data_IF_313734791190
#
_entry.id   IF_313734791190
#
_cell.length_a   1.000
_cell.length_b   1.000
_cell.length_c   1.000
_cell.angle_alpha   90.00
_cell.angle_beta   90.00
_cell.angle_gamma   90.00
#
_symmetry.space_group_name_H-M   'P 1'
#
loop_
_entity.id
_entity.type
_entity.pdbx_description
1 polymer ?
#
# COMPACT_ATOMS: atom_id res chain seq x y z
N UNK A 1 10.84 13.45 -24.37
CA UNK A 1 11.05 12.08 -24.05
C UNK A 1 10.46 11.27 -24.30
N UNK A 2 10.51 9.70 -25.34
CA UNK A 2 9.28 8.86 -25.15
C UNK A 2 9.41 8.08 -23.92
N UNK A 3 8.26 7.84 -23.25
CA UNK A 3 8.70 6.57 -21.98
C UNK A 3 8.78 5.73 -22.58
N UNK A 4 9.97 5.04 -21.73
CA UNK A 4 10.21 3.59 -21.95
C UNK A 4 9.16 2.70 -21.52
N UNK A 5 8.33 1.95 -22.10
CA UNK A 5 7.43 1.29 -21.96
C UNK A 5 8.40 0.50 -21.01
N UNK A 6 7.57 0.33 -19.31
CA UNK A 6 7.82 -1.12 -18.54
C UNK A 6 8.20 -2.24 -18.96
N UNK A 7 9.54 -2.80 -19.27
CA UNK A 7 9.08 -4.41 -19.82
C UNK A 7 9.94 -5.20 -18.51
N UNK A 8 9.34 -6.09 -18.20
CA UNK A 8 9.40 -7.69 -17.75
C UNK A 8 10.79 -8.09 -18.40
N UNK A 9 11.84 -8.62 -17.99
CA UNK A 9 12.86 -9.39 -18.66
C UNK A 9 11.98 -10.95 -18.58
N UNK A 10 11.34 -10.95 -19.82
CA UNK A 10 11.26 -12.71 -20.52
C UNK A 10 10.06 -13.11 -20.45
N UNK A 11 9.18 -12.04 -20.55
CA UNK A 11 7.53 -12.25 -20.92
C UNK A 11 6.59 -11.18 -21.58
N UNK A 12 5.70 -11.62 -22.51
CA UNK A 12 4.27 -10.54 -22.35
C UNK A 12 4.23 -9.25 -21.90
N UNK A 13 3.42 -8.75 -22.24
CA UNK A 13 2.58 -7.23 -21.08
C UNK A 13 2.55 -7.73 -19.78
N UNK A 14 3.16 -7.36 -18.50
CA UNK A 14 3.15 -7.15 -17.09
C UNK A 14 1.87 -6.49 -17.12
N UNK A 15 0.95 -7.05 -16.89
CA UNK A 15 -0.58 -6.22 -16.09
C UNK A 15 -0.56 -5.77 -14.76
N UNK A 16 -0.46 -4.77 -14.99
CA UNK A 16 -0.92 -3.76 -13.49
C UNK A 16 -1.79 -3.04 -12.97
N UNK A 17 -2.62 -3.27 -12.01
CA UNK A 17 -3.29 -2.79 -11.43
C UNK A 17 -3.17 -1.32 -10.16
N UNK A 18 -3.49 -0.11 -10.20
CA UNK A 18 -3.18 0.63 -8.85
C UNK A 18 -4.77 0.52 -8.51
N UNK A 19 -5.09 0.58 -7.12
CA UNK A 19 -6.33 0.33 -6.44
C UNK A 19 -5.71 1.40 -5.17
N UNK A 20 -6.58 2.18 -5.30
CA UNK A 20 -6.96 3.87 -4.90
C UNK A 20 -8.52 3.64 -3.92
N UNK A 21 -8.49 3.08 -2.92
CA UNK A 21 -9.56 3.75 -2.17
C UNK A 21 -10.38 5.09 -1.85
N UNK A 22 -11.44 4.89 -1.83
CA UNK A 22 -11.77 5.79 -1.78
C UNK A 22 -13.15 6.52 -1.13
N UNK A 23 -13.36 7.70 0.10
CA UNK A 23 -14.45 7.62 1.22
C UNK A 23 -14.49 9.12 1.11
N UNK A 24 -15.18 10.41 0.68
CA UNK A 24 -16.02 11.18 0.63
C UNK A 24 -14.23 12.28 -0.09
N UNK A 25 -13.92 11.74 -1.60
CA UNK A 25 -12.64 12.17 -2.21
C UNK A 25 -13.05 12.45 -3.69
N UNK A 26 -14.12 12.94 -3.65
CA UNK A 26 -14.59 13.89 -4.37
C UNK A 26 -14.04 15.02 -5.45
N UNK A 27 -13.01 15.48 -4.49
CA UNK A 27 -12.30 16.66 -5.09
C UNK A 27 -10.90 16.49 -5.27
N UNK A 28 -10.63 15.33 -5.07
CA UNK A 28 -8.60 14.76 -4.84
C UNK A 28 -8.74 13.80 -5.94
N UNK A 29 -9.80 12.62 -5.86
CA UNK A 29 -9.91 12.02 -7.10
C UNK A 29 -9.33 12.27 -8.37
N UNK A 30 -9.94 13.07 -9.22
CA UNK A 30 -10.10 13.55 -10.45
C UNK A 30 -8.73 14.31 -10.66
N UNK A 31 -8.04 15.06 -9.74
CA UNK A 31 -6.88 15.27 -9.90
C UNK A 31 -5.94 14.01 -10.22
N UNK A 32 -6.06 13.16 -9.04
CA UNK A 32 -5.09 11.83 -8.98
C UNK A 32 -4.92 10.88 -10.11
N UNK A 33 -6.16 11.05 -10.55
CA UNK A 33 -6.81 9.98 -11.77
C UNK A 33 -5.88 10.38 -12.91
N UNK A 34 -5.97 12.01 -13.00
CA UNK A 34 -5.20 12.58 -14.04
C UNK A 34 -3.60 12.01 -14.34
N UNK A 35 -3.18 12.74 -12.87
CA UNK A 35 -2.06 12.39 -13.07
C UNK A 35 -1.60 11.10 -13.01
N UNK A 36 -1.90 9.60 -12.53
CA UNK A 36 -1.62 8.34 -12.83
C UNK A 36 -1.96 7.94 -13.90
N UNK A 37 -3.08 8.59 -14.79
CA UNK A 37 -2.97 8.22 -16.46
C UNK A 37 -2.47 8.65 -16.85
N UNK A 38 -1.59 9.50 -16.92
CA UNK A 38 -0.25 10.24 -17.39
C UNK A 38 0.67 9.87 -17.25
N UNK A 39 1.34 9.49 -15.86
CA UNK A 39 2.31 9.24 -15.50
C UNK A 39 2.33 7.97 -16.09
N UNK A 40 1.81 6.48 -15.92
CA UNK A 40 1.68 4.98 -16.19
C UNK A 40 0.49 4.67 -16.64
N UNK A 41 0.16 5.64 -18.34
CA UNK A 41 -0.74 4.97 -18.89
C UNK A 41 -1.09 3.66 -19.26
N UNK A 42 0.05 2.78 -19.07
CA UNK A 42 0.01 0.89 -19.46
C UNK A 42 -0.83 0.42 -18.11
N UNK A 43 -0.72 1.53 -16.76
CA UNK A 43 -1.50 0.55 -15.68
C UNK A 43 -2.93 0.60 -15.86
N UNK A 44 -3.66 0.03 -15.29
CA UNK A 44 -5.40 -0.37 -15.10
C UNK A 44 -5.52 0.72 -13.51
N UNK A 45 -6.44 0.96 -13.65
CA UNK A 45 -6.96 2.07 -11.97
C UNK A 45 -8.32 0.92 -11.81
N UNK A 46 -8.10 0.84 -10.63
CA UNK A 46 -9.61 0.14 -9.57
C UNK A 46 -9.37 1.57 -8.50
N UNK A 47 -10.72 1.83 -8.65
CA UNK A 47 -11.55 2.60 -7.41
C UNK A 47 -12.09 1.88 -6.69
N UNK A 48 -11.47 1.54 -5.53
CA UNK A 48 -12.82 1.24 -4.21
C UNK A 48 -13.66 1.98 -3.59
N UNK A 49 -14.32 2.41 -3.74
CA UNK A 49 -15.54 3.19 -3.27
C UNK A 49 -16.15 2.59 -1.83
N UNK A 50 -16.09 3.00 -0.64
CA UNK A 50 -16.57 2.69 0.14
C UNK A 50 -17.86 3.38 0.44
N UNK A 51 -18.93 3.43 -0.24
CA UNK A 51 -20.23 4.27 -0.42
C UNK A 51 -20.22 5.51 -0.16
N UNK A 52 -19.55 6.44 -0.50
CA UNK A 52 -19.27 8.11 -0.70
C UNK A 52 -20.46 8.81 -0.37
N UNK A 53 -20.85 9.33 0.49
CA UNK A 53 -22.13 10.05 0.60
C UNK A 53 -21.57 11.36 -0.15
N UNK A 54 -20.84 12.11 -0.46
CA UNK A 54 -20.64 13.54 -1.51
C UNK A 54 -20.44 13.38 -2.69
N UNK A 55 -20.94 12.10 -3.40
CA UNK A 55 -20.86 11.80 -5.02
C UNK A 55 -19.55 11.43 -5.65
N UNK A 56 -18.31 10.97 -5.08
CA UNK A 56 -17.13 10.24 -5.34
C UNK A 56 -17.30 9.33 -5.78
N UNK A 57 -18.33 8.16 -5.73
CA UNK A 57 -18.89 7.07 -6.07
C UNK A 57 -19.17 6.92 -7.96
N UNK A 58 -20.15 8.28 -7.92
CA UNK A 58 -20.73 8.86 -9.34
C UNK A 58 -20.02 9.36 -10.28
N UNK A 59 -18.60 9.83 -9.69
CA UNK A 59 -17.61 10.80 -10.13
C UNK A 59 -16.68 9.36 -10.77
N UNK A 60 -16.85 8.68 -9.97
CA UNK A 60 -15.55 7.86 -10.50
C UNK A 60 -16.32 6.63 -11.53
N UNK A 61 -18.03 6.07 -11.35
CA UNK A 61 -18.53 5.41 -12.61
C UNK A 61 -17.98 6.29 -14.09
N UNK A 62 -18.88 7.48 -13.89
CA UNK A 62 -18.00 8.73 -14.94
C UNK A 62 -16.87 8.77 -16.06
N UNK A 63 -15.78 8.18 -15.18
CA UNK A 63 -14.70 7.96 -15.22
C UNK A 63 -14.39 6.63 -16.32
N UNK A 64 -14.77 5.59 -15.49
CA UNK A 64 -15.21 4.34 -15.91
C UNK A 64 -15.24 4.38 -17.48
N UNK A 65 -16.56 5.25 -17.16
CA UNK A 65 -17.44 4.72 -18.53
C UNK A 65 -16.83 5.87 -19.64
N UNK A 66 -15.97 6.84 -19.17
CA UNK A 66 -14.88 7.62 -20.57
C UNK A 66 -13.68 6.91 -21.23
N UNK A 67 -13.18 5.96 -19.79
CA UNK A 67 -11.59 5.50 -20.12
C UNK A 67 -11.83 3.79 -19.51
N UNK A 68 -11.54 2.93 -20.13
CA UNK A 68 -11.47 1.58 -20.21
C UNK A 68 -10.54 0.84 -19.70
N UNK A 69 -9.54 1.90 -19.35
CA UNK A 69 -8.72 0.93 -18.24
C UNK A 69 -9.09 1.48 -16.86
N UNK A 70 -10.26 2.03 -16.43
CA UNK A 70 -10.61 2.60 -15.14
C UNK A 70 -11.71 1.79 -14.61
N UNK A 71 -12.07 1.00 -13.51
CA UNK A 71 -12.62 0.09 -12.72
C UNK A 71 -13.44 0.79 -11.40
N UNK A 72 -14.19 0.51 -11.05
CA UNK A 72 -14.52 0.78 -9.78
C UNK A 72 -15.30 -0.41 -9.11
N UNK A 73 -15.51 -0.40 -7.77
CA UNK A 73 -15.59 -1.47 -6.82
C UNK A 73 -16.49 -0.88 -6.03
N UNK A 74 -17.78 -1.23 -6.26
CA UNK A 74 -18.56 -0.28 -4.76
C UNK A 74 -18.53 -1.31 -3.83
N UNK A 75 -18.18 -0.91 -2.46
CA UNK A 75 -18.68 -1.45 -1.35
C UNK A 75 -19.91 -0.77 -0.61
N UNK A 76 -20.44 -1.48 0.33
CA UNK A 76 -21.64 -1.38 0.81
C UNK A 76 -21.62 -0.67 1.79
N UNK A 77 -20.43 -0.34 2.40
CA UNK A 77 -19.88 1.09 3.44
C UNK A 77 -18.60 0.72 4.07
N UNK A 78 -17.67 1.53 4.84
CA UNK A 78 -16.41 2.04 5.26
C UNK A 78 -16.70 0.74 6.29
N UNK A 79 -15.36 0.36 5.92
CA UNK A 79 -14.39 -1.30 6.85
C UNK A 79 -13.28 -0.89 7.36
N UNK A 80 -12.90 0.37 6.72
CA UNK A 80 -11.68 0.78 6.89
C UNK A 80 -10.36 0.31 6.04
N UNK A 81 -9.62 1.11 5.57
CA UNK A 81 -8.57 1.21 4.58
C UNK A 81 -8.31 -0.08 3.99
N UNK A 82 -7.85 -1.01 5.14
CA UNK A 82 -7.40 -2.57 5.04
C UNK A 82 -7.99 -3.35 4.17
N UNK A 83 -9.65 -3.36 4.59
CA UNK A 83 -10.59 -3.75 4.10
C UNK A 83 -10.75 -3.57 2.26
N UNK A 84 -10.36 -2.28 2.27
CA UNK A 84 -10.91 -1.91 1.14
C UNK A 84 -9.64 -2.48 -0.42
N UNK A 85 -8.21 -2.53 0.66
CA UNK A 85 -7.25 -3.02 -0.34
C UNK A 85 -7.40 -4.11 -0.66
N UNK A 86 -7.94 -5.38 0.95
CA UNK A 86 -7.90 -6.85 0.57
C UNK A 86 -9.30 -6.70 -0.44
N UNK A 87 -10.27 -6.16 -0.36
CA UNK A 87 -11.39 -6.31 -2.08
C UNK A 87 -10.71 -5.70 -3.13
N UNK A 88 -9.84 -4.54 -3.13
CA UNK A 88 -9.02 -4.63 -4.46
C UNK A 88 -7.75 -5.65 -4.94
N UNK A 89 -7.33 -6.23 -3.95
CA UNK A 89 -6.42 -7.47 -4.36
C UNK A 89 -7.04 -8.57 -4.89
N UNK A 90 -8.06 -9.03 -4.32
CA UNK A 90 -9.00 -10.22 -4.93
C UNK A 90 -9.50 -9.66 -6.28
N UNK A 91 -9.89 -8.73 -6.59
CA UNK A 91 -10.35 -8.17 -7.64
C UNK A 91 -9.59 -8.40 -8.77
N UNK A 92 -8.41 -8.19 -8.49
CA UNK A 92 -7.19 -7.80 -9.12
C UNK A 92 -6.81 -9.33 -9.66
N UNK A 93 -6.46 -10.27 -8.31
CA UNK A 93 -6.42 -11.46 -8.33
C UNK A 93 -7.19 -12.47 -9.20
N UNK A 94 -8.35 -12.25 -9.08
CA UNK A 94 -9.50 -12.64 -10.09
C UNK A 94 -8.83 -12.23 -11.35
N UNK A 95 -8.85 -11.75 -11.96
CA UNK A 95 -8.54 -11.31 -13.05
C UNK A 95 -7.08 -10.78 -13.73
N UNK A 96 -6.12 -11.66 -13.16
CA UNK A 96 -4.79 -12.34 -13.84
C UNK A 96 -3.94 -10.82 -13.75
N UNK A 97 -3.92 -10.07 -12.88
CA UNK A 97 -3.19 -8.61 -12.63
C UNK A 97 -1.73 -9.22 -12.47
N UNK A 98 -0.42 -8.98 -12.85
CA UNK A 98 0.81 -9.67 -12.36
C UNK A 98 1.48 -8.83 -10.83
N UNK A 99 0.97 -7.53 -10.84
CA UNK A 99 1.26 -6.58 -10.26
C UNK A 99 0.12 -5.59 -9.63
N UNK A 100 0.07 -5.37 -8.39
CA UNK A 100 -0.88 -5.06 -7.30
C UNK A 100 -0.10 -3.83 -6.95
N UNK A 101 -1.18 -2.76 -6.80
CA UNK A 101 -0.58 -1.60 -6.20
C UNK A 101 -1.13 -0.46 -5.58
N UNK A 102 -1.29 -0.59 -4.39
CA UNK A 102 -1.77 0.65 -3.16
C UNK A 102 -1.78 1.80 -3.33
N UNK A 103 -1.75 2.96 -3.43
CA UNK A 103 -1.85 4.49 -3.66
C UNK A 103 -3.32 5.18 -2.99
N UNK A 104 -3.00 6.22 -2.47
CA UNK A 104 -4.03 6.83 -1.55
C UNK A 104 -4.86 7.61 -2.96
N UNK A 105 -6.14 8.34 -2.67
CA UNK A 105 -6.58 9.44 -3.38
C UNK A 105 -6.34 10.61 -3.33
N UNK A 106 -6.00 10.88 -1.91
CA UNK A 106 -5.69 12.15 -1.77
C UNK A 106 -4.45 13.13 -1.88
N UNK A 107 -3.69 12.90 -2.83
CA UNK A 107 -2.90 13.40 -3.66
C UNK A 107 -1.53 13.23 -2.94
N UNK A 108 -1.54 12.65 -1.54
CA UNK A 108 -0.11 12.65 -0.57
C UNK A 108 1.03 11.88 -1.78
N UNK A 109 0.39 10.40 -2.10
CA UNK A 109 1.56 9.57 -3.36
C UNK A 109 1.30 10.42 -4.36
N UNK A 110 2.44 10.75 -5.09
CA UNK A 110 2.79 11.17 -6.23
C UNK A 110 2.80 10.00 -7.28
N UNK A 111 1.58 10.25 -8.04
CA UNK A 111 1.41 8.88 -9.05
C UNK A 111 3.02 9.22 -9.89
N UNK A 112 3.51 10.43 -10.35
CA UNK A 112 5.18 10.19 -11.23
C UNK A 112 6.11 9.56 -10.71
N UNK A 113 5.67 8.97 -9.04
CA UNK A 113 6.90 7.85 -8.51
C UNK A 113 6.74 6.94 -8.62
N UNK A 114 5.43 6.46 -9.58
CA UNK A 114 5.04 5.09 -9.14
C UNK A 114 6.05 3.93 -10.41
N UNK A 115 6.40 4.51 -11.59
CA UNK A 115 7.57 3.94 -12.23
C UNK A 115 8.58 3.35 -11.49
N UNK A 116 9.43 4.43 -10.53
CA UNK A 116 10.17 3.41 -9.81
C UNK A 116 9.89 2.44 -8.59
N UNK A 117 8.67 2.25 -7.95
CA UNK A 117 8.31 1.18 -7.76
C UNK A 117 8.12 -0.01 -8.46
N UNK A 118 7.55 0.23 -9.59
CA UNK A 118 7.43 -0.71 -10.76
C UNK A 118 8.58 -1.41 -11.05
N UNK A 119 9.89 -0.24 -11.28
CA UNK A 119 11.20 -0.72 -12.19
C UNK A 119 11.87 -1.45 -10.93
N UNK A 120 11.59 -1.96 -9.29
CA UNK A 120 12.23 -2.18 -8.21
C UNK A 120 11.14 -3.84 -8.24
N UNK A 121 10.35 -3.79 -8.51
CA UNK A 121 9.07 -4.96 -8.29
C UNK A 121 10.10 -6.31 -9.21
N UNK A 122 11.35 -5.90 -10.36
CA UNK A 122 11.85 -6.88 -10.76
C UNK A 122 12.55 -7.90 -9.97
N UNK A 123 13.12 -7.68 -8.81
CA UNK A 123 14.03 -7.64 -7.75
C UNK A 123 13.28 -8.01 -6.55
N UNK A 124 12.41 -7.99 -6.09
CA UNK A 124 11.43 -7.51 -5.17
C UNK A 124 10.21 -7.97 -5.30
N UNK A 125 9.55 -8.74 -4.35
CA UNK A 125 8.25 -9.38 -3.86
C UNK A 125 7.25 -8.60 -3.54
N UNK A 126 7.65 -7.40 -2.67
CA UNK A 126 7.11 -6.40 -2.22
C UNK A 126 8.19 -5.22 -2.15
N UNK A 127 7.18 -3.88 -2.95
CA UNK A 127 8.19 -2.57 -3.11
C UNK A 127 7.11 -1.54 -1.91
N UNK A 128 7.76 -0.77 -1.35
CA UNK A 128 7.67 0.24 -0.35
C UNK A 128 8.23 1.68 -1.37
N UNK A 129 7.47 2.40 -1.57
CA UNK A 129 7.43 3.78 -1.69
C UNK A 129 7.88 4.63 0.02
N UNK A 130 9.19 4.29 0.26
CA UNK A 130 9.66 5.36 1.57
C UNK A 130 10.13 6.42 1.34
N UNK A 131 9.55 6.99 2.47
CA UNK A 131 10.50 8.38 3.25
C UNK A 131 11.05 8.31 3.55
N UNK A 132 11.84 7.25 4.28
CA UNK A 132 13.11 7.20 5.26
C UNK A 132 14.07 6.79 5.13
N UNK A 133 14.42 6.47 3.72
CA UNK A 133 15.61 5.85 2.78
C UNK A 133 16.28 6.93 2.05
N UNK A 134 17.62 7.12 1.75
CA UNK A 134 18.17 8.08 1.25
C UNK A 134 17.68 8.22 -0.15
N UNK A 135 17.29 9.73 -0.26
CA UNK A 135 16.52 10.39 -0.94
C UNK A 135 14.34 10.42 -1.18
N UNK A 136 14.49 9.99 -0.24
CA UNK A 136 12.91 9.88 0.36
C UNK A 136 12.46 11.51 1.26
N UNK A 137 11.41 11.60 1.11
CA UNK A 137 11.14 12.82 1.52
C UNK A 137 9.79 13.26 2.28
N UNK A 138 9.71 13.88 2.61
CA UNK A 138 8.04 14.88 2.99
C UNK A 138 8.30 16.15 3.04
N UNK A 139 7.25 16.36 2.63
CA UNK A 139 6.73 17.69 2.35
C UNK A 139 5.31 18.30 3.12
N UNK A 140 5.81 19.62 3.83
CA UNK A 140 4.79 20.31 4.51
C UNK A 140 4.50 19.56 6.03
N UNK A 141 5.02 18.63 6.07
CA UNK A 141 4.76 17.82 7.42
C UNK A 141 5.24 18.48 8.79
N UNK A 142 4.47 18.96 10.04
CA UNK A 142 4.90 19.37 11.16
C UNK A 142 5.93 17.80 11.88
N UNK A 143 6.82 18.59 12.50
CA UNK A 143 7.99 18.14 13.22
C UNK A 143 7.53 16.87 13.79
N UNK A 144 6.74 17.10 14.83
CA UNK A 144 5.87 16.09 15.72
C UNK A 144 5.11 15.20 15.17
N UNK A 145 4.72 15.08 13.63
CA UNK A 145 4.23 14.06 12.56
C UNK A 145 5.16 13.17 12.28
N UNK A 146 6.78 13.53 11.69
CA UNK A 146 7.79 13.53 11.07
C UNK A 146 8.40 12.16 12.31
N UNK A 147 8.77 12.76 13.69
CA UNK A 147 8.83 12.17 14.75
C UNK A 147 8.45 10.99 15.12
N UNK A 148 6.49 10.74 15.31
CA UNK A 148 5.93 9.58 15.62
C UNK A 148 5.64 8.59 14.40
N UNK A 149 6.01 9.03 12.94
CA UNK A 149 6.12 8.11 11.89
C UNK A 149 7.48 7.41 11.54
N UNK A 150 8.54 8.26 12.26
CA UNK A 150 9.93 7.73 12.28
C UNK A 150 9.83 6.67 13.70
N UNK A 151 9.63 7.46 14.55
CA UNK A 151 9.20 6.30 15.77
C UNK A 151 8.73 5.16 15.66
N UNK A 152 7.28 5.16 15.28
CA UNK A 152 6.77 4.13 15.16
C UNK A 152 7.26 3.06 14.25
N UNK A 153 8.12 3.39 13.02
CA UNK A 153 8.65 2.89 12.12
C UNK A 153 9.74 1.88 12.37
N UNK A 154 10.71 2.53 13.44
CA UNK A 154 11.48 2.36 14.26
C UNK A 154 11.76 1.14 15.31
N UNK A 155 10.47 1.41 15.86
CA UNK A 155 9.80 0.43 16.69
C UNK A 155 9.23 -0.62 16.34
N UNK A 156 8.28 -0.53 15.28
CA UNK A 156 8.06 -1.54 14.46
C UNK A 156 8.89 -2.60 13.56
N UNK A 157 9.94 -2.26 13.11
CA UNK A 157 11.02 -2.57 13.03
C UNK A 157 11.94 -3.20 13.89
N UNK A 158 12.53 -2.63 14.78
CA UNK A 158 12.88 -3.90 16.15
C UNK A 158 11.64 -4.67 16.88
N UNK A 159 10.65 -4.20 16.83
CA UNK A 159 9.98 -5.70 17.40
C UNK A 159 9.63 -6.85 16.63
N UNK A 160 9.57 -6.41 15.83
CA UNK A 160 9.49 -7.29 14.29
C UNK A 160 10.61 -8.07 13.90
N UNK A 161 11.77 -7.14 14.27
CA UNK A 161 13.01 -7.47 13.42
C UNK A 161 13.11 -7.83 11.90
N UNK A 162 12.42 -6.43 11.37
CA UNK A 162 12.32 -6.22 9.62
C UNK A 162 13.35 -5.27 9.07
N UNK A 163 14.27 -5.51 7.93
CA UNK A 163 15.17 -4.84 7.66
C UNK A 163 13.97 -3.66 6.97
N UNK A 164 13.37 -2.74 7.05
CA UNK A 164 12.40 -2.19 6.37
C UNK A 164 12.27 -0.47 7.15
N UNK A 165 12.95 0.35 6.59
CA UNK A 165 12.87 1.88 7.14
C UNK A 165 11.39 2.28 7.27
N UNK A 166 10.70 2.53 6.45
CA UNK A 166 8.97 2.94 6.48
C UNK A 166 8.18 2.22 6.16
N UNK A 167 7.81 1.19 7.56
CA UNK A 167 6.80 0.15 7.69
C UNK A 167 5.47 0.45 7.50
N UNK A 168 5.21 1.71 7.73
CA UNK A 168 3.89 2.28 7.33
C UNK A 168 3.18 2.79 6.30
N UNK A 169 4.56 3.24 5.52
CA UNK A 169 4.18 3.80 3.99
C UNK A 169 2.92 3.02 3.24
N UNK A 170 1.97 3.82 2.56
CA UNK A 170 1.28 3.08 1.77
C UNK A 170 0.85 2.87 0.47
N UNK A 171 1.97 3.58 0.10
CA UNK A 171 2.49 3.38 -1.55
C UNK A 171 3.22 2.04 -1.67
N UNK A 172 3.02 1.10 -2.18
CA UNK A 172 2.85 -0.40 -2.42
C UNK A 172 2.97 -0.81 -3.44
N UNK A 173 3.57 -1.69 -3.96
CA UNK A 173 3.49 -2.61 -5.51
C UNK A 173 3.99 -3.78 -5.24
N UNK A 174 2.83 -5.10 -5.19
CA UNK A 174 3.38 -6.45 -5.11
C UNK A 174 2.92 -7.62 -5.58
N UNK A 175 3.90 -8.19 -6.28
CA UNK A 175 3.70 -9.54 -6.79
C UNK A 175 2.37 -10.27 -7.00
N UNK A 176 1.65 -10.32 -7.67
CA UNK A 176 0.56 -11.34 -7.57
C UNK A 176 1.01 -12.81 -6.69
N UNK A 177 2.15 -13.41 -6.79
CA UNK A 177 2.53 -14.64 -5.98
C UNK A 177 2.43 -13.83 -4.75
N UNK A 178 2.77 -13.19 -4.28
CA UNK A 178 3.12 -12.57 -2.85
C UNK A 178 1.62 -12.46 -2.24
N UNK A 179 1.07 -11.62 -3.24
CA UNK A 179 -0.37 -11.91 -2.32
C UNK A 179 -1.37 -13.08 -2.36
N UNK A 180 -1.15 -13.93 -3.25
CA UNK A 180 -1.16 -15.32 -3.39
C UNK A 180 -1.20 -16.15 -2.57
N UNK A 181 0.44 -15.89 -1.61
CA UNK A 181 1.20 -16.43 -0.59
C UNK A 181 0.40 -16.09 0.33
N UNK A 182 -0.44 -14.83 0.89
CA UNK A 182 -0.75 -14.53 1.58
C UNK A 182 -2.65 -15.15 2.34
N UNK A 183 -2.43 -14.94 3.29
CA UNK A 183 -3.90 -15.49 3.90
C UNK A 183 -4.54 -14.04 3.98
N UNK A 184 -4.92 -13.50 3.14
CA UNK A 184 -5.99 -12.09 3.01
C UNK A 184 -7.00 -12.36 3.70
N UNK A 185 -7.92 -13.37 4.19
CA UNK A 185 -8.57 -13.21 4.53
C UNK A 185 -8.56 -13.84 6.63
N UNK A 186 -7.63 -13.43 6.62
CA UNK A 186 -6.64 -13.67 8.07
C UNK A 186 -6.50 -12.18 8.64
N UNK A 187 -6.45 -11.39 7.53
CA UNK A 187 -5.92 -9.94 7.85
C UNK A 187 -6.75 -9.18 8.66
N UNK A 188 -6.84 -8.95 9.71
CA UNK A 188 -8.28 -8.06 10.49
C UNK A 188 -7.64 -6.56 10.72
N UNK A 189 -6.15 -6.10 10.59
CA UNK A 189 -5.54 -5.13 10.66
C UNK A 189 -6.06 -4.27 10.42
N UNK A 190 -6.23 -2.76 11.11
CA UNK A 190 -7.09 -1.52 10.50
C UNK A 190 -6.04 -0.69 10.71
N UNK A 191 -6.47 0.36 10.10
CA UNK A 191 -5.81 1.92 9.46
C UNK A 191 -4.22 1.30 9.39
N UNK A 192 -3.04 2.13 10.22
CA UNK A 192 -1.49 1.95 9.87
C UNK A 192 -1.59 0.48 9.89
N UNK A 193 -2.35 -0.24 11.13
CA UNK A 193 -1.88 -1.51 11.64
C UNK A 193 -1.86 -2.95 10.38
N UNK A 194 -2.79 -2.21 9.31
CA UNK A 194 -2.85 -2.53 7.85
C UNK A 194 -1.61 -3.01 7.55
N UNK A 195 -1.05 -1.78 7.31
CA UNK A 195 0.57 -1.60 6.38
C UNK A 195 1.83 -2.53 6.95
N UNK A 196 1.86 -2.50 8.44
CA UNK A 196 2.88 -3.15 9.34
C UNK A 196 2.38 -4.44 9.12
N UNK A 197 0.83 -5.40 9.55
CA UNK A 197 0.89 -6.26 9.06
C UNK A 197 1.12 -7.25 7.64
N UNK A 198 1.07 -6.88 6.96
CA UNK A 198 1.16 -6.95 5.21
C UNK A 198 2.92 -7.19 5.39
N UNK A 199 3.45 -6.16 5.64
CA UNK A 199 4.91 -6.19 5.62
C UNK A 199 5.47 -7.20 6.64
N UNK A 200 5.29 -7.73 7.82
CA UNK A 200 4.98 -8.63 8.15
C UNK A 200 5.14 -10.07 8.08
N UNK A 201 4.18 -10.31 7.65
CA UNK A 201 3.40 -11.48 6.87
C UNK A 201 4.28 -11.65 5.85
N UNK A 202 4.72 -10.92 4.54
CA UNK A 202 5.59 -10.93 3.48
C UNK A 202 7.01 -11.56 4.03
N UNK A 203 7.50 -10.86 4.81
CA UNK A 203 8.58 -10.78 5.32
C UNK A 203 8.62 -12.68 5.98
N UNK A 204 7.49 -13.09 6.82
CA UNK A 204 7.30 -14.67 7.19
C UNK A 204 7.63 -15.57 6.65
N UNK A 205 6.68 -14.64 5.09
CA UNK A 205 6.86 -16.36 4.12
C UNK A 205 8.30 -16.20 3.11
N UNK A 206 9.53 -15.54 3.63
CA UNK A 206 10.72 -15.42 3.23
C UNK A 206 11.35 -14.85 2.15
N UNK A 207 9.61 -13.82 1.92
CA UNK A 207 9.91 -12.75 0.27
C UNK A 207 10.43 -11.55 0.63
N UNK A 208 11.13 -11.30 -0.63
CA UNK A 208 12.06 -10.07 -0.57
C UNK A 208 11.27 -9.19 -1.27
N UNK A 209 11.91 -7.98 0.19
CA UNK A 209 11.11 -6.70 0.22
C UNK A 209 12.41 -5.40 0.07
N UNK A 210 11.97 -4.55 -0.89
CA UNK A 210 12.76 -3.35 -1.42
C UNK A 210 11.65 -1.89 -0.99
N UNK A 211 12.64 -1.01 -0.69
CA UNK A 211 12.10 0.28 -0.27
C UNK A 211 12.75 1.58 -1.51
N UNK A 212 11.93 1.75 -2.32
CA UNK A 212 12.31 3.05 -2.99
C UNK A 212 12.19 4.35 -2.87
N UNK A 213 12.82 5.72 -2.24
CA UNK A 213 12.77 6.53 -2.31
C UNK A 213 11.57 7.53 -2.77
N UNK A 214 10.65 8.04 -2.20
CA UNK A 214 9.80 8.84 -2.83
C UNK A 214 9.51 9.99 -1.84
N UNK A 215 8.51 11.27 -2.44
CA UNK A 215 8.29 12.31 -1.95
C UNK A 215 6.69 12.29 -1.34
N UNK A 216 6.67 12.35 -0.13
CA UNK A 216 5.21 12.23 0.32
C UNK A 216 5.08 13.74 0.71
N UNK A 217 3.86 14.09 0.16
CA UNK A 217 3.16 15.33 0.66
C UNK A 217 1.81 15.49 1.43
N UNK A 218 2.31 16.51 2.38
CA UNK A 218 0.52 17.09 3.35
C UNK A 218 -0.10 16.86 1.90
N UNK A 219 -1.42 16.24 2.52
CA UNK A 219 -2.76 17.08 2.05
C UNK A 219 -2.96 18.28 1.99
N UNK A 220 -3.57 18.67 0.89
CA UNK A 220 -4.07 19.61 0.73
C UNK A 220 -5.86 19.85 0.49
N UNK A 221 -6.08 18.81 -0.01
CA UNK A 221 -8.18 18.30 0.16
C UNK A 221 -8.19 17.42 1.35
N UNK A 222 -9.64 17.61 1.81
CA UNK A 222 -9.99 16.80 2.76
C UNK A 222 -9.31 16.55 4.09
N UNK A 223 -10.33 15.93 4.78
CA UNK A 223 -9.77 15.85 6.38
C UNK A 223 -8.94 14.56 6.53
N UNK A 224 -7.67 14.71 7.99
CA UNK A 224 -7.32 13.65 8.13
C UNK A 224 -8.18 12.72 8.94
N UNK A 225 -8.00 11.71 8.87
CA UNK A 225 -9.19 10.65 9.29
C UNK A 225 -8.11 9.85 10.48
N UNK A 226 -6.73 10.39 10.78
CA UNK A 226 -6.38 9.52 11.84
C UNK A 226 -6.94 10.14 13.60
N UNK A 227 -7.14 8.55 13.94
CA UNK A 227 -6.77 8.98 15.53
C UNK A 227 -6.14 8.67 16.68
N UNK A 228 -5.67 9.37 17.62
CA UNK A 228 -4.82 8.53 18.69
C UNK A 228 -4.89 7.08 18.56
N UNK A 229 -6.04 6.46 18.83
CA UNK A 229 -6.53 4.88 19.13
C UNK A 229 -6.06 3.99 17.66
N UNK A 230 -5.76 4.58 16.99
CA UNK A 230 -5.32 3.93 16.00
C UNK A 230 -3.88 3.42 15.70
N UNK A 231 -2.97 4.49 16.61
CA UNK A 231 -1.76 4.49 17.05
C UNK A 231 -1.42 3.36 18.31
N UNK A 232 -2.44 3.52 19.13
CA UNK A 232 -2.06 2.54 20.17
C UNK A 232 -2.35 1.37 19.74
N UNK A 233 -3.27 1.00 19.44
CA UNK A 233 -3.77 -0.26 18.56
C UNK A 233 -2.91 -0.82 17.72
N UNK A 234 -2.16 0.03 16.87
CA UNK A 234 -0.90 -0.57 16.28
C UNK A 234 -0.05 -0.76 17.16
N UNK A 235 0.66 -0.28 18.07
CA UNK A 235 1.92 -0.40 19.18
C UNK A 235 1.51 -1.92 19.51
N UNK A 236 -0.22 -1.69 20.06
CA UNK A 236 -0.21 -3.32 21.06
C UNK A 236 -0.56 -4.59 20.07
N UNK A 237 -0.70 -4.76 19.22
CA UNK A 237 -0.63 -5.29 17.61
C UNK A 237 0.98 -5.98 17.00
N UNK A 238 1.53 -5.28 17.06
CA UNK A 238 3.46 -4.86 16.85
C UNK A 238 3.92 -5.59 17.72
N UNK A 239 3.70 -4.98 19.16
CA UNK A 239 4.06 -5.68 20.59
C UNK A 239 3.34 -7.47 20.16
N UNK A 240 2.52 -7.94 20.43
CA UNK A 240 1.85 -9.07 20.41
C UNK A 240 2.89 -9.95 19.11
N UNK A 241 2.56 -9.59 18.23
CA UNK A 241 3.37 -10.10 16.92
C UNK A 241 4.80 -10.36 17.20
N UNK A 242 5.67 -9.40 17.78
CA UNK A 242 6.74 -9.34 18.07
C UNK A 242 7.45 -10.49 19.47
N UNK A 243 6.71 -10.72 19.96
CA UNK A 243 6.82 -11.70 21.21
C UNK A 243 6.60 -12.83 20.97
N UNK A 244 5.26 -12.78 19.88
CA UNK A 244 4.58 -14.25 19.17
C UNK A 244 5.79 -14.73 18.51
N UNK A 245 6.46 -14.26 17.68
CA UNK A 245 7.51 -14.49 16.69
C UNK A 245 8.61 -14.71 17.38
N UNK A 246 9.37 -14.45 18.58
CA UNK A 246 10.49 -14.62 19.64
C UNK A 246 9.96 -15.71 20.25
N UNK A 247 8.66 -16.45 20.64
CA UNK A 247 8.19 -17.51 21.61
C UNK A 247 8.63 -18.35 20.29
N UNK A 248 7.87 -18.96 19.38
CA UNK A 248 8.09 -19.30 18.23
C UNK A 248 9.95 -20.16 17.99
N UNK A 249 10.67 -19.06 17.71
CA UNK A 249 11.65 -18.88 17.26
C UNK A 249 12.42 -20.22 18.74
N UNK A 250 12.41 -19.44 19.94
CA UNK A 250 12.57 -20.28 21.04
C UNK A 250 12.50 -21.47 21.23
N UNK A 251 10.73 -22.11 21.07
CA UNK A 251 10.39 -23.52 21.02
C UNK A 251 10.63 -24.13 20.02
N UNK A 252 11.38 -23.11 18.66
CA UNK A 252 11.98 -24.44 17.79
C UNK A 252 13.29 -24.67 17.91
N UNK A 253 14.54 -23.51 18.61
CA UNK A 253 15.23 -24.20 19.03
C UNK A 253 15.63 -25.06 20.58
N UNK A 254 14.75 -25.30 21.26
CA UNK A 254 14.58 -26.66 22.28
C UNK A 254 14.43 -27.27 21.31
N UNK A 255 13.25 -27.78 20.50
CA UNK A 255 12.91 -29.11 19.53
C UNK A 255 14.16 -29.44 19.27
N UNK A 256 14.86 -28.75 18.35
CA UNK A 256 16.01 -29.01 17.55
C UNK A 256 17.43 -29.41 18.74
N UNK A 257 17.39 -29.51 19.75
CA UNK A 257 18.65 -29.19 20.73
C UNK A 257 18.34 -30.86 21.71
N UNK A 258 16.80 -31.42 21.27
CA UNK A 258 16.76 -32.90 22.31
C UNK A 258 16.30 -33.72 21.34
#
# INVERSE_FOLDING_TARGET
MRSRAFRWKGSDRVRVVTIIPTFNEIESLPLTLARLRKAVPESDVLIVDDNSPDGTGDLADSAAASDPQVFVLHRTGKAGLGAAYIAGFRWGLDRDYDVLVEMDADGSHRPEELPLLLAAVDGADLVIGSRWVPGGSVVNWPAHRKLLSRGGSTYSRAMLGLPVRDITAGFRAFRRETLEALDLASVESVGYGFQVDMTFRVARLGKTIAEVPITFVERELGASKMSGNIVFEAIGNVTKWGLSARWAKLSERFRRSV
#
